data_IF_249760972672
#
_entry.id   IF_249760972672
#
_cell.length_a   1.000
_cell.length_b   1.000
_cell.length_c   1.000
_cell.angle_alpha   90.00
_cell.angle_beta   90.00
_cell.angle_gamma   90.00
#
_symmetry.space_group_name_H-M   'P 1'
#
loop_
_entity.id
_entity.type
_entity.pdbx_description
1 polymer ?
#
# COMPACT_ATOMS: atom_id res chain seq x y z
N UNK A 1 -24.93 -13.29 1.95
CA UNK A 1 -24.08 -12.52 0.98
C UNK A 1 -23.25 -12.22 1.85
N UNK A 2 -22.49 -11.70 2.84
CA UNK A 2 -21.25 -11.45 3.45
C UNK A 2 -20.28 -11.87 2.44
N UNK A 3 -20.33 -13.25 2.56
CA UNK A 3 -19.36 -14.25 2.14
C UNK A 3 -18.75 -13.73 0.66
N UNK A 4 -20.02 -13.60 -0.18
CA UNK A 4 -19.64 -13.06 -1.83
C UNK A 4 -18.69 -11.89 -1.78
N UNK A 5 -18.84 -10.96 -0.59
CA UNK A 5 -18.18 -9.24 -0.94
C UNK A 5 -17.02 -9.85 -0.12
N UNK A 6 -16.47 -11.02 0.45
CA UNK A 6 -15.10 -10.93 0.71
C UNK A 6 -14.47 -11.70 -0.44
N UNK A 7 -15.27 -12.24 -1.10
CA UNK A 7 -14.50 -13.07 -2.10
C UNK A 7 -14.25 -12.11 -3.73
N UNK A 8 -15.64 -10.95 -3.51
CA UNK A 8 -15.09 -10.04 -4.77
C UNK A 8 -14.02 -9.34 -4.38
N UNK A 9 -13.96 -9.08 -3.13
CA UNK A 9 -13.02 -7.91 -2.46
C UNK A 9 -11.34 -8.45 -2.50
N UNK A 10 -11.70 -9.87 -2.67
CA UNK A 10 -10.43 -10.29 -2.58
C UNK A 10 -9.59 -10.60 -4.06
N UNK A 11 -10.74 -10.74 -4.91
CA UNK A 11 -10.64 -10.77 -6.05
C UNK A 11 -9.87 -9.37 -6.93
N UNK A 12 -10.74 -8.43 -6.58
CA UNK A 12 -10.08 -7.56 -6.71
C UNK A 12 -9.07 -6.80 -6.73
N UNK A 13 -8.76 -7.11 -5.48
CA UNK A 13 -7.39 -6.85 -4.90
C UNK A 13 -6.35 -7.52 -5.53
N UNK A 14 -6.32 -8.78 -5.70
CA UNK A 14 -5.53 -9.62 -6.40
C UNK A 14 -5.30 -9.82 -8.09
N UNK A 15 -6.61 -8.32 -8.75
CA UNK A 15 -6.19 -8.04 -9.74
C UNK A 15 -5.78 -6.47 -9.81
N UNK A 16 -5.82 -6.00 -9.43
CA UNK A 16 -5.18 -4.77 -8.61
C UNK A 16 -3.54 -5.08 -8.94
N UNK A 17 -3.37 -5.73 -8.17
CA UNK A 17 -1.84 -6.39 -8.09
C UNK A 17 -0.74 -6.96 -9.29
N UNK A 18 -1.74 -7.67 -9.97
CA UNK A 18 -1.64 -8.15 -11.19
C UNK A 18 -1.29 -7.53 -12.29
N UNK A 19 -2.14 -6.58 -12.46
CA UNK A 19 -2.17 -5.26 -12.92
C UNK A 19 -0.86 -4.33 -13.05
N UNK A 20 -0.90 -4.00 -11.30
CA UNK A 20 0.35 -3.25 -11.48
C UNK A 20 1.79 -3.58 -11.56
N UNK A 21 1.62 -4.99 -11.45
CA UNK A 21 2.82 -5.98 -12.05
C UNK A 21 3.28 -6.06 -13.58
N UNK A 22 2.42 -5.80 -14.32
CA UNK A 22 2.67 -5.78 -15.85
C UNK A 22 3.22 -4.28 -16.43
N UNK A 23 2.29 -3.54 -15.30
CA UNK A 23 2.88 -2.20 -15.95
C UNK A 23 4.48 -1.88 -15.51
N UNK A 24 5.15 -2.74 -14.61
CA UNK A 24 6.41 -2.01 -14.01
C UNK A 24 7.62 -3.03 -15.11
N UNK A 25 6.75 -4.19 -15.80
CA UNK A 25 8.18 -4.96 -16.56
C UNK A 25 8.61 -4.17 -18.05
N UNK A 26 7.55 -3.32 -18.38
CA UNK A 26 7.89 -2.55 -19.60
C UNK A 26 8.67 -1.19 -19.89
N UNK A 27 10.28 -1.49 -19.50
CA UNK A 27 11.16 -0.38 -19.76
C UNK A 27 12.36 -1.20 -19.59
N UNK A 28 13.39 -2.29 -20.06
CA UNK A 28 14.51 -2.38 -19.90
C UNK A 28 15.11 -3.45 -20.24
N UNK A 29 14.83 -3.72 -21.99
CA UNK A 29 15.10 -4.75 -23.00
C UNK A 29 15.47 -4.54 -24.06
N UNK A 30 16.51 -4.70 -24.75
CA UNK A 30 17.54 -4.75 -26.12
C UNK A 30 17.89 -3.64 -26.49
N UNK A 31 19.08 -3.06 -26.31
CA UNK A 31 20.22 -2.65 -27.32
C UNK A 31 20.76 -4.31 -27.74
N UNK A 32 21.07 -3.96 -29.33
CA UNK A 32 22.32 -4.97 -29.75
C UNK A 32 21.20 -6.22 -30.80
N UNK A 33 21.25 -5.91 -32.20
CA UNK A 33 22.03 -6.59 -33.05
C UNK A 33 21.92 -6.34 -34.43
N UNK A 34 22.57 -6.40 -35.13
CA UNK A 34 22.56 -6.07 -36.76
C UNK A 34 22.56 -7.75 -37.57
N UNK A 35 21.85 -8.04 -38.60
CA UNK A 35 22.13 -8.32 -39.75
C UNK A 35 21.57 -7.97 -40.72
N UNK A 36 22.60 -7.89 -41.80
CA UNK A 36 22.20 -7.68 -43.39
C UNK A 36 20.95 -8.39 -44.32
N UNK A 37 20.58 -7.97 -44.92
CA UNK A 37 19.68 -8.25 -46.45
C UNK A 37 18.54 -8.96 -46.39
N UNK A 38 17.63 -8.72 -47.08
CA UNK A 38 17.01 -9.38 -48.62
C UNK A 38 16.26 -8.25 -49.34
N UNK A 39 16.53 -7.57 -50.55
CA UNK A 39 15.58 -6.87 -51.50
C UNK A 39 15.04 -8.16 -52.21
N UNK A 40 13.84 -7.64 -52.64
CA UNK A 40 12.66 -7.68 -54.06
C UNK A 40 11.53 -6.73 -53.37
N UNK A 41 11.83 -6.00 -54.85
CA UNK A 41 10.43 -5.08 -54.90
C UNK A 41 9.39 -5.54 -55.89
N UNK A 42 8.16 -4.45 -56.11
CA UNK A 42 7.14 -4.06 -55.85
C UNK A 42 6.06 -4.41 -56.38
N UNK A 43 4.45 -4.11 -55.51
CA UNK A 43 3.55 -3.59 -56.35
C UNK A 43 2.21 -4.43 -55.30
N UNK A 44 1.48 -3.59 -54.74
CA UNK A 44 0.15 -3.46 -54.65
C UNK A 44 -0.37 -2.34 -54.03
N UNK A 45 -0.93 -1.58 -55.17
CA UNK A 45 -1.78 -0.23 -54.58
C UNK A 45 -3.07 -0.61 -53.99
N UNK A 46 -3.76 0.33 -52.91
CA UNK A 46 -4.50 0.33 -52.49
C UNK A 46 -5.07 -0.01 -50.76
N UNK A 47 -3.95 1.05 -49.88
CA UNK A 47 -4.51 1.64 -48.91
C UNK A 47 -4.98 2.65 -48.91
N UNK A 48 -6.61 2.31 -48.50
CA UNK A 48 -7.78 3.40 -48.64
C UNK A 48 -7.04 4.11 -47.34
N UNK A 49 -6.44 5.56 -47.62
CA UNK A 49 -6.45 6.89 -46.14
C UNK A 49 -7.82 6.55 -45.82
N UNK A 50 -8.41 6.20 -44.61
CA UNK A 50 -8.99 6.56 -43.73
C UNK A 50 -8.39 7.92 -42.97
N UNK A 51 -8.28 9.15 -43.05
CA UNK A 51 -8.04 10.01 -42.49
C UNK A 51 -9.16 9.48 -41.07
N UNK A 52 -9.01 9.40 -40.23
CA UNK A 52 -9.52 9.44 -39.18
C UNK A 52 -9.19 10.71 -38.48
N UNK A 53 -10.31 11.48 -38.31
CA UNK A 53 -9.97 13.13 -37.85
C UNK A 53 -9.31 12.54 -36.32
N UNK A 54 -8.54 13.87 -36.28
CA UNK A 54 -7.80 13.60 -34.94
C UNK A 54 -8.69 13.21 -33.88
N UNK A 55 -8.91 12.44 -32.70
CA UNK A 55 -9.63 12.04 -31.92
C UNK A 55 -9.05 13.46 -31.27
N UNK A 56 -9.52 14.55 -30.20
CA UNK A 56 -8.85 15.10 -29.31
C UNK A 56 -8.42 14.14 -28.25
N UNK A 57 -7.63 14.55 -27.60
CA UNK A 57 -7.44 13.48 -26.35
C UNK A 57 -8.11 13.53 -25.98
N UNK A 58 -8.66 12.40 -25.41
CA UNK A 58 -9.89 12.05 -24.71
C UNK A 58 -9.40 12.46 -23.30
N UNK A 59 -10.61 13.83 -22.81
CA UNK A 59 -9.90 14.16 -21.46
C UNK A 59 -10.62 13.40 -20.58
N UNK A 60 -10.41 12.22 -20.26
CA UNK A 60 -10.89 11.39 -19.50
C UNK A 60 -10.56 12.34 -18.39
N UNK A 61 -11.95 12.42 -17.69
CA UNK A 61 -12.22 12.80 -16.59
C UNK A 61 -11.91 12.05 -15.34
N UNK A 62 -10.63 12.26 -14.82
CA UNK A 62 -9.94 12.04 -13.88
C UNK A 62 -11.39 11.54 -12.67
N UNK A 63 -11.58 9.73 -12.63
CA UNK A 63 -12.53 9.36 -12.19
C UNK A 63 -11.56 9.84 -10.31
N UNK A 64 -12.44 10.28 -9.43
CA UNK A 64 -12.38 10.37 -7.71
C UNK A 64 -11.36 9.52 -7.51
N UNK A 65 -11.18 8.32 -7.90
CA UNK A 65 -10.28 7.52 -7.29
C UNK A 65 -8.99 7.53 -8.05
N UNK A 66 -8.78 8.05 -9.26
CA UNK A 66 -7.19 8.99 -9.92
C UNK A 66 -7.49 9.62 -9.50
N UNK A 67 -7.86 10.90 -9.08
CA UNK A 67 -7.52 11.97 -8.76
C UNK A 67 -7.24 12.35 -6.86
N UNK A 68 -8.10 11.15 -6.47
CA UNK A 68 -7.26 10.77 -5.15
C UNK A 68 -6.09 9.87 -5.63
N UNK A 69 -5.61 9.04 -5.72
CA UNK A 69 -4.27 8.22 -6.26
C UNK A 69 -3.15 9.31 -6.88
N UNK A 70 -3.49 10.82 -7.60
CA UNK A 70 -2.61 11.27 -7.85
C UNK A 70 -2.21 12.36 -6.77
N UNK A 71 -3.25 13.18 -6.08
CA UNK A 71 -2.81 13.57 -4.85
C UNK A 71 -2.19 13.07 -4.06
N UNK A 72 -2.70 11.76 -3.44
CA UNK A 72 -2.09 10.65 -2.70
C UNK A 72 -0.75 10.90 -2.67
N UNK A 73 -0.49 10.65 -4.43
CA UNK A 73 0.72 10.06 -4.56
C UNK A 73 1.88 11.19 -4.74
N UNK A 74 0.93 12.37 -4.88
CA UNK A 74 1.75 13.86 -5.01
C UNK A 74 2.14 14.85 -3.55
N UNK A 75 1.94 14.04 -2.25
CA UNK A 75 1.77 14.62 -0.71
C UNK A 75 3.45 13.55 -0.22
N UNK A 76 3.62 12.36 -0.87
CA UNK A 76 4.95 12.24 -0.25
C UNK A 76 5.86 12.10 -1.28
N UNK A 77 7.39 12.62 -0.94
CA UNK A 77 7.85 12.09 -1.73
C UNK A 77 9.07 10.83 -1.72
N UNK A 78 9.40 10.38 -2.77
CA UNK A 78 9.52 8.84 -3.41
C UNK A 78 10.45 8.29 -2.13
N UNK A 79 11.43 8.98 -1.57
CA UNK A 79 11.74 8.38 0.07
C UNK A 79 10.77 7.88 1.29
N UNK A 80 9.72 9.40 1.36
CA UNK A 80 9.08 8.80 2.23
C UNK A 80 7.84 7.30 1.52
N UNK A 81 7.57 7.07 0.60
CA UNK A 81 7.29 6.08 -0.08
C UNK A 81 8.22 5.19 -0.14
N UNK A 82 9.14 4.74 -0.14
CA UNK A 82 10.11 3.96 0.08
C UNK A 82 10.25 3.64 1.75
N UNK A 83 10.34 4.52 2.03
CA UNK A 83 10.42 4.35 3.81
C UNK A 83 8.51 3.34 4.04
N UNK A 84 7.52 3.97 3.85
CA UNK A 84 6.68 3.66 3.73
C UNK A 84 6.49 1.55 3.62
N UNK A 85 6.86 1.64 2.53
CA UNK A 85 6.98 0.45 1.55
C UNK A 85 7.82 -0.59 2.50
N UNK A 86 9.08 -0.15 3.16
CA UNK A 86 9.49 -1.21 4.18
C UNK A 86 8.67 -1.22 5.36
N UNK A 87 7.69 -0.15 5.85
CA UNK A 87 7.19 -0.20 7.10
C UNK A 87 5.95 -1.02 6.88
N UNK A 88 5.66 -0.93 5.85
CA UNK A 88 4.21 -2.06 4.99
C UNK A 88 4.69 -3.37 5.43
N UNK A 89 5.98 -3.66 4.93
CA UNK A 89 6.63 -5.19 4.70
C UNK A 89 6.55 -5.43 6.45
N UNK A 90 6.96 -4.35 7.18
CA UNK A 90 7.51 -4.97 8.83
C UNK A 90 6.15 -5.42 9.15
N UNK A 91 5.31 -4.47 9.12
CA UNK A 91 3.53 -5.17 9.28
C UNK A 91 3.14 -6.49 8.60
N UNK A 92 3.06 -6.27 7.92
CA UNK A 92 2.49 -7.79 7.04
C UNK A 92 3.21 -8.80 7.07
N UNK A 93 4.91 -8.76 7.56
CA UNK A 93 5.66 -10.08 8.04
C UNK A 93 5.08 -10.26 9.58
N UNK A 94 4.72 -9.15 10.39
CA UNK A 94 4.53 -9.33 11.61
C UNK A 94 3.00 -10.43 11.81
N UNK A 95 3.20 -11.59 12.00
CA UNK A 95 1.48 -12.30 12.74
C UNK A 95 0.43 -11.49 13.47
N UNK A 96 1.12 -10.39 14.26
CA UNK A 96 0.52 -9.41 14.54
C UNK A 96 -0.10 -8.23 13.71
N UNK A 97 -0.08 -8.15 12.65
CA UNK A 97 -0.46 -6.69 11.57
C UNK A 97 -1.52 -6.33 11.31
N UNK A 98 -2.94 -7.53 11.24
CA UNK A 98 -4.15 -7.50 11.43
C UNK A 98 -4.75 -6.80 12.70
N UNK A 99 -4.24 -7.39 13.85
CA UNK A 99 -4.33 -6.90 15.13
C UNK A 99 -3.91 -5.51 15.24
N UNK A 100 -3.05 -5.18 14.94
CA UNK A 100 -1.87 -3.55 14.76
C UNK A 100 -2.99 -3.28 14.60
N UNK A 101 -3.87 -3.48 12.82
CA UNK A 101 -4.97 -2.78 11.70
C UNK A 101 -5.93 -2.42 12.65
N UNK A 102 -6.64 -3.28 12.99
CA UNK A 102 -7.44 -3.10 13.75
C UNK A 102 -7.53 -2.61 14.79
N UNK A 103 -6.85 -2.55 15.48
CA UNK A 103 -6.43 -1.79 16.83
C UNK A 103 -6.22 -0.61 16.30
N UNK A 104 -6.29 0.11 15.27
CA UNK A 104 -5.59 1.32 14.84
C UNK A 104 -7.03 2.06 14.94
N UNK A 105 -7.67 1.06 13.89
CA UNK A 105 -9.17 1.66 12.98
C UNK A 105 -10.30 1.35 14.19
N UNK A 106 -10.93 0.20 14.54
CA UNK A 106 -11.33 0.26 15.62
C UNK A 106 -11.96 1.40 16.53
N UNK A 107 -12.80 1.85 17.07
CA UNK A 107 -13.42 2.47 18.02
C UNK A 107 -13.88 1.86 19.29
N UNK A 108 -12.92 1.04 19.92
CA UNK A 108 -13.12 0.36 21.14
C UNK A 108 -12.11 0.89 21.58
N UNK A 109 -11.62 0.91 22.83
CA UNK A 109 -10.06 1.00 23.73
C UNK A 109 -9.08 0.05 22.97
N UNK A 110 -7.89 0.68 23.14
CA UNK A 110 -6.62 -0.12 22.81
C UNK A 110 -6.64 -1.25 23.51
N UNK A 111 -6.58 -2.29 22.89
CA UNK A 111 -6.17 -3.43 23.49
C UNK A 111 -5.37 -4.56 22.53
N UNK A 112 -4.12 -4.86 22.81
CA UNK A 112 -3.29 -5.06 22.54
C UNK A 112 -2.78 -6.54 23.13
N UNK A 113 -2.34 -7.62 22.83
CA UNK A 113 -2.03 -8.61 23.50
C UNK A 113 -0.56 -8.48 24.03
N UNK A 114 0.24 -8.74 24.52
CA UNK A 114 1.36 -8.52 24.76
C UNK A 114 2.25 -8.97 23.49
N UNK A 115 2.46 -10.02 23.40
CA UNK A 115 2.83 -9.91 22.27
C UNK A 115 2.79 -9.53 21.16
N UNK A 116 1.82 -9.25 20.63
CA UNK A 116 2.09 -8.34 19.80
C UNK A 116 2.54 -6.71 20.25
N UNK A 117 2.52 -6.51 21.35
CA UNK A 117 3.20 -4.85 21.92
C UNK A 117 4.59 -5.64 21.51
N UNK A 118 5.50 -6.66 21.83
CA UNK A 118 6.73 -7.04 21.73
C UNK A 118 6.63 -6.90 19.91
N UNK A 119 6.16 -7.41 19.62
CA UNK A 119 6.36 -7.39 17.93
C UNK A 119 5.84 -5.57 17.09
N UNK A 120 5.05 -4.90 17.62
CA UNK A 120 4.74 -3.63 17.68
C UNK A 120 6.21 -2.64 17.96
N UNK A 121 7.13 -3.06 19.00
CA UNK A 121 7.98 -2.00 19.49
C UNK A 121 9.33 -2.87 18.81
N UNK A 122 9.64 -3.99 17.86
CA UNK A 122 10.09 -4.39 17.74
C UNK A 122 9.94 -3.72 15.66
N UNK A 123 8.97 -3.13 15.15
CA UNK A 123 8.28 -2.59 14.08
C UNK A 123 8.62 -1.20 14.16
N UNK A 124 8.60 -0.51 15.59
CA UNK A 124 9.17 0.84 15.86
C UNK A 124 8.18 1.80 15.81
N UNK A 125 8.43 2.78 17.07
CA UNK A 125 7.35 3.66 16.46
C UNK A 125 7.35 4.74 15.53
N UNK A 126 8.15 5.14 14.45
CA UNK A 126 8.02 5.97 13.12
C UNK A 126 7.03 5.14 12.12
N UNK A 127 7.60 4.10 12.21
CA UNK A 127 6.93 2.97 11.30
C UNK A 127 5.95 2.95 11.67
N UNK A 128 4.69 2.23 12.91
CA UNK A 128 4.02 2.05 13.40
C UNK A 128 2.90 3.34 12.85
N UNK A 129 3.35 4.85 13.96
CA UNK A 129 2.75 5.89 13.94
C UNK A 129 2.49 6.43 12.20
N UNK A 130 3.62 6.22 11.53
CA UNK A 130 3.81 7.01 9.92
C UNK A 130 2.59 5.73 9.03
N UNK A 131 2.70 4.68 9.63
CA UNK A 131 1.54 3.77 8.56
C UNK A 131 -0.01 4.12 8.90
N UNK A 132 0.12 4.92 10.57
CA UNK A 132 -1.35 5.19 10.89
C UNK A 132 -1.65 6.38 10.68
N UNK A 133 -0.41 7.13 9.98
CA UNK A 133 -0.96 8.41 9.56
C UNK A 133 -1.28 8.08 7.90
N UNK A 134 -0.39 7.57 7.59
CA UNK A 134 -0.67 7.32 5.88
C UNK A 134 -1.88 6.79 5.73
N UNK A 135 -2.32 5.59 6.44
CA UNK A 135 -4.00 4.91 6.27
C UNK A 135 -4.95 5.79 6.23
N UNK A 136 -4.68 6.28 7.27
CA UNK A 136 -6.15 7.37 8.06
C UNK A 136 -5.82 8.44 7.07
N UNK A 137 -4.77 8.87 6.20
CA UNK A 137 -5.20 9.73 5.09
C UNK A 137 -6.08 9.66 4.29
N UNK A 138 -6.23 8.24 4.35
CA UNK A 138 -7.68 7.57 3.51
C UNK A 138 -8.68 8.56 3.55
N UNK A 139 -9.67 8.71 2.32
CA UNK A 139 -10.28 9.25 2.35
C UNK A 139 -11.75 7.88 3.41
N UNK A 140 -11.56 6.70 3.14
CA UNK A 140 -12.20 5.97 3.96
C UNK A 140 -12.23 6.36 5.33
N UNK A 141 -11.23 6.54 5.94
CA UNK A 141 -10.79 6.55 7.40
C UNK A 141 -11.48 8.34 7.93
N UNK A 142 -11.70 9.38 6.62
CA UNK A 142 -11.80 10.13 7.02
C UNK A 142 -12.74 10.71 8.67
N UNK A 143 -13.69 9.82 8.86
CA UNK A 143 -14.57 10.17 9.88
C UNK A 143 -14.01 9.71 11.03
N UNK A 144 -12.99 8.98 10.63
CA UNK A 144 -12.52 8.26 12.23
C UNK A 144 -11.37 8.60 12.73
N UNK A 145 -10.80 9.42 11.69
CA UNK A 145 -9.43 10.19 11.97
C UNK A 145 -8.58 10.44 13.00
N UNK A 146 -9.87 11.50 13.16
CA UNK A 146 -9.53 12.46 14.53
C UNK A 146 -9.47 11.45 16.00
N UNK A 147 -10.37 9.99 15.85
CA UNK A 147 -9.98 9.33 17.05
C UNK A 147 -9.03 8.50 16.88
N UNK A 148 -8.72 7.76 15.47
CA UNK A 148 -7.57 6.42 15.56
C UNK A 148 -6.06 6.99 15.10
N UNK A 149 -5.69 8.39 15.18
CA UNK A 149 -4.59 8.85 15.62
C UNK A 149 -3.83 9.24 16.92
N UNK A 150 -5.07 9.55 17.59
CA UNK A 150 -4.81 9.62 18.91
C UNK A 150 -4.55 8.46 19.87
N UNK A 151 -5.22 7.44 19.39
CA UNK A 151 -5.79 5.96 19.59
C UNK A 151 -4.43 5.45 19.74
N UNK A 152 -3.71 5.08 18.23
CA UNK A 152 -2.48 4.76 17.91
C UNK A 152 -1.30 5.09 18.49
N UNK A 153 -1.18 6.49 18.84
CA UNK A 153 0.13 7.33 19.74
C UNK A 153 -0.48 6.01 21.32
N UNK A 154 -1.59 6.20 21.87
CA UNK A 154 -1.76 5.51 23.35
C UNK A 154 -1.29 4.25 22.97
N UNK A 155 -1.85 3.41 22.13
CA UNK A 155 -1.26 2.28 21.96
C UNK A 155 -0.03 1.92 21.75
N UNK A 156 0.88 2.72 21.41
CA UNK A 156 2.25 2.86 21.49
C UNK A 156 3.24 2.92 22.70
N UNK A 157 2.42 3.92 23.47
CA UNK A 157 2.74 4.23 25.25
C UNK A 157 2.45 3.09 25.77
N UNK A 158 1.40 2.19 25.92
CA UNK A 158 0.55 1.31 26.60
C UNK A 158 1.69 -0.11 26.13
N UNK A 159 2.06 -0.26 25.19
CA UNK A 159 2.65 -1.07 24.67
C UNK A 159 4.24 -1.36 25.60
N UNK A 160 4.37 0.07 25.81
CA UNK A 160 6.03 0.47 26.00
C UNK A 160 5.82 0.03 27.48
N UNK A 161 4.98 0.32 28.02
CA UNK A 161 4.25 -0.04 29.72
C UNK A 161 4.35 -1.75 29.57
N UNK A 162 3.58 -1.84 28.66
CA UNK A 162 3.27 -3.38 28.81
C UNK A 162 4.76 -4.29 29.13
N UNK A 163 5.49 -4.30 28.07
CA UNK A 163 6.82 -4.58 28.04
C UNK A 163 8.11 -4.34 28.78
N UNK A 164 7.77 -3.22 29.10
CA UNK A 164 8.59 -2.59 30.82
C UNK A 164 7.71 -3.31 31.53
N UNK A 165 6.84 -3.55 31.71
CA UNK A 165 6.65 -4.35 32.81
C UNK A 165 6.51 -5.81 33.16
N UNK A 166 6.69 -6.58 32.07
CA UNK A 166 6.94 -7.67 31.80
C UNK A 166 8.42 -8.00 32.20
N UNK A 167 9.28 -7.28 31.70
CA UNK A 167 10.89 -7.56 32.08
C UNK A 167 11.39 -7.28 33.37
N UNK A 168 10.35 -6.83 33.75
CA UNK A 168 10.64 -6.41 35.71
C UNK A 168 10.17 -7.26 36.57
N UNK A 169 9.01 -7.84 35.78
CA UNK A 169 8.31 -9.35 36.61
C UNK A 169 9.32 -10.50 36.18
N UNK A 170 9.79 -10.81 35.00
CA UNK A 170 10.87 -12.27 34.60
C UNK A 170 11.73 -11.67 35.19
N UNK A 171 12.51 -10.46 36.01
CA UNK A 171 13.67 -10.43 36.42
C UNK A 171 13.93 -10.89 38.34
N UNK A 172 12.37 -10.21 38.71
CA UNK A 172 12.46 -11.10 39.60
C UNK A 172 12.04 -12.53 40.06
N UNK A 173 11.34 -13.12 39.22
CA UNK A 173 10.95 -14.28 38.84
C UNK A 173 12.24 -15.26 38.73
N UNK A 174 13.80 -14.97 38.43
CA UNK A 174 14.93 -15.17 37.95
C UNK A 174 15.74 -15.13 39.59
N UNK A 175 15.77 -14.85 40.91
CA UNK A 175 16.22 -14.30 42.00
C UNK A 175 15.61 -15.25 43.06
#
# INVERSE_FOLDING_TARGET
MAKSLHIAMFVSIVLFFTSYQISSQEIDQYSQEVPEDVKISPASDFDIYVESPDEPPSKEADSPAMEYGRKFGHHYTDKELAFFKVCFQKLNSSHCGDDLFKNMVDDGKPVLLAECCGELLKIGKYCYLGMAQFILSSYEFRNIVSKAIPKSKQTWSDCVRVIENQNSVWQFDRL
#
